data_IF_240876079311
#
_entry.id   IF_240876079311
#
_cell.length_a   1.000
_cell.length_b   1.000
_cell.length_c   1.000
_cell.angle_alpha   90.00
_cell.angle_beta   90.00
_cell.angle_gamma   90.00
#
_symmetry.space_group_name_H-M   'P 1'
#
loop_
_entity.id
_entity.type
_entity.pdbx_description
1 polymer ?
#
# COMPACT_ATOMS: atom_id res chain seq x y z
N UNK A 1 18.45 -5.57 0.84
CA UNK A 1 18.80 -5.66 2.30
C UNK A 1 18.66 -4.16 3.12
N UNK A 2 20.18 -3.28 2.58
CA UNK A 2 19.73 -1.82 3.69
C UNK A 2 18.52 -1.16 3.08
N UNK A 3 17.85 -1.01 1.49
CA UNK A 3 17.15 -0.72 1.37
C UNK A 3 15.53 -1.05 2.20
N UNK A 4 15.18 -2.17 2.02
CA UNK A 4 14.25 -3.00 3.03
C UNK A 4 14.65 -2.14 4.42
N UNK A 5 15.94 -2.40 4.94
CA UNK A 5 15.85 -2.27 6.57
C UNK A 5 15.37 -1.11 6.51
N UNK A 6 15.65 0.29 5.79
CA UNK A 6 15.12 1.22 6.06
C UNK A 6 13.78 1.79 5.85
N UNK A 7 13.13 1.02 4.80
CA UNK A 7 11.38 0.98 5.19
C UNK A 7 10.64 0.56 6.32
N UNK A 8 11.66 -0.75 7.18
CA UNK A 8 10.99 -0.68 8.58
C UNK A 8 11.26 -0.32 9.42
N UNK A 9 12.51 0.62 9.34
CA UNK A 9 12.89 2.18 10.75
C UNK A 9 11.59 2.84 9.86
N UNK A 10 11.04 3.63 9.02
CA UNK A 10 10.06 4.20 8.45
C UNK A 10 9.01 3.84 9.00
N UNK A 11 8.35 2.39 9.03
CA UNK A 11 7.25 1.84 9.35
C UNK A 11 6.85 1.68 10.75
N UNK A 12 8.08 1.75 11.80
CA UNK A 12 8.57 1.92 13.00
C UNK A 12 8.40 3.28 13.36
N UNK A 13 9.13 4.35 12.62
CA UNK A 13 8.53 5.60 12.68
C UNK A 13 7.62 6.07 12.99
N UNK A 14 7.07 6.06 11.91
CA UNK A 14 5.39 5.93 11.69
C UNK A 14 4.36 5.69 12.47
N UNK A 15 4.77 4.22 12.86
CA UNK A 15 4.24 3.66 14.07
C UNK A 15 4.14 4.46 15.60
N UNK A 16 5.19 4.86 16.11
CA UNK A 16 5.73 5.57 16.93
C UNK A 16 5.22 6.95 16.93
N UNK A 17 5.07 7.38 15.55
CA UNK A 17 4.40 8.84 15.54
C UNK A 17 2.80 9.25 15.49
N UNK A 18 2.20 7.86 15.54
CA UNK A 18 0.50 7.70 15.50
C UNK A 18 0.43 7.76 17.04
N UNK A 19 0.87 7.37 18.06
CA UNK A 19 0.74 7.25 19.43
C UNK A 19 1.38 9.08 19.70
N UNK A 20 2.53 9.30 19.59
CA UNK A 20 2.21 10.95 19.56
C UNK A 20 1.35 11.69 19.49
N UNK A 21 1.09 11.55 17.92
CA UNK A 21 0.21 12.97 17.81
C UNK A 21 -1.12 12.39 18.16
N UNK A 22 -1.70 11.62 18.98
CA UNK A 22 -2.79 11.45 19.50
C UNK A 22 -2.60 11.41 20.84
N UNK A 23 -1.29 11.38 21.50
CA UNK A 23 -1.60 11.96 22.91
C UNK A 23 -1.63 13.54 22.96
N UNK A 24 -1.16 14.44 22.10
CA UNK A 24 -1.14 15.77 21.65
C UNK A 24 -2.11 16.53 21.20
N UNK A 25 -3.52 15.41 20.56
CA UNK A 25 -4.72 15.86 19.92
C UNK A 25 -5.67 15.94 20.76
N UNK A 26 -5.36 15.26 22.06
CA UNK A 26 -6.58 15.01 23.11
C UNK A 26 -6.90 16.00 24.13
N UNK A 27 -6.04 16.83 24.20
CA UNK A 27 -6.05 18.06 24.94
C UNK A 27 -7.21 19.28 25.15
N UNK A 28 -7.53 19.30 24.26
CA UNK A 28 -8.02 20.56 23.15
C UNK A 28 -9.37 20.12 22.73
N UNK A 29 -9.76 19.13 22.68
CA UNK A 29 -10.95 18.73 22.06
C UNK A 29 -12.03 18.55 23.16
N UNK A 30 -13.34 18.83 22.64
CA UNK A 30 -14.37 18.38 23.88
C UNK A 30 -14.38 17.31 23.70
N UNK A 31 -15.00 16.41 24.97
CA UNK A 31 -15.53 14.90 25.10
C UNK A 31 -15.85 14.16 24.08
N UNK A 32 -16.62 14.82 23.01
CA UNK A 32 -17.39 13.60 22.66
C UNK A 32 -16.69 13.73 21.12
N UNK A 33 -15.90 14.95 20.73
CA UNK A 33 -15.15 14.88 19.65
C UNK A 33 -13.96 13.92 19.89
N UNK A 34 -13.78 14.26 20.90
CA UNK A 34 -12.33 13.72 21.72
C UNK A 34 -12.13 11.83 21.58
N UNK A 35 -13.51 11.25 21.74
CA UNK A 35 -13.84 10.02 22.33
C UNK A 35 -14.01 9.35 20.74
N UNK A 36 -14.62 9.86 19.67
CA UNK A 36 -14.57 9.49 18.07
C UNK A 36 -12.97 9.47 17.79
N UNK A 37 -11.99 10.92 18.06
CA UNK A 37 -10.78 10.27 17.46
C UNK A 37 -10.36 10.01 18.22
N UNK A 38 -10.19 8.98 19.53
CA UNK A 38 -9.96 8.10 19.95
C UNK A 38 -10.12 6.90 19.48
N UNK A 39 -11.13 6.58 19.23
CA UNK A 39 -11.86 5.16 18.39
C UNK A 39 -11.25 5.57 16.83
N UNK A 40 -10.96 6.67 16.37
CA UNK A 40 -10.47 6.27 15.16
C UNK A 40 -8.78 6.18 14.81
N UNK A 41 -8.58 6.45 16.15
CA UNK A 41 -7.08 6.20 16.02
C UNK A 41 -6.66 4.60 16.66
N UNK A 42 -7.65 4.06 17.47
CA UNK A 42 -7.85 2.89 17.62
C UNK A 42 -7.80 2.01 16.45
N UNK A 43 -8.73 2.31 15.37
CA UNK A 43 -9.03 1.87 14.32
C UNK A 43 -7.64 1.76 13.16
N UNK A 44 -6.64 2.86 13.57
CA UNK A 44 -5.85 2.96 12.63
C UNK A 44 -4.46 2.40 13.16
N UNK A 45 -4.29 2.38 14.35
CA UNK A 45 -3.40 1.68 15.03
C UNK A 45 -3.53 -0.09 14.62
N UNK A 46 -4.25 -0.74 14.55
CA UNK A 46 -4.89 -2.09 14.31
C UNK A 46 -4.41 -2.55 12.77
N UNK A 47 -5.26 -1.23 11.81
CA UNK A 47 -4.85 -1.59 10.53
C UNK A 47 -3.21 -1.16 10.47
N UNK A 48 -1.80 -0.29 10.92
CA UNK A 48 -0.90 -0.24 10.80
C UNK A 48 -0.31 -1.58 11.34
N UNK A 49 -0.82 -2.37 12.41
CA UNK A 49 -0.26 -3.06 13.02
C UNK A 49 -0.43 -4.63 11.62
N UNK A 50 -1.63 -4.56 10.96
CA UNK A 50 -1.85 -5.54 10.25
C UNK A 50 -0.49 -5.39 8.84
N UNK A 51 -0.51 -3.82 8.31
CA UNK A 51 0.08 -3.78 7.26
C UNK A 51 2.09 -4.32 8.03
N UNK A 52 2.10 -3.73 9.18
CA UNK A 52 3.39 -4.15 9.53
C UNK A 52 3.86 -5.41 9.41
N UNK A 53 2.92 -6.77 10.11
CA UNK A 53 2.90 -7.76 10.13
C UNK A 53 3.06 -8.36 8.48
N UNK A 54 2.39 -7.99 7.53
CA UNK A 54 2.57 -7.87 6.08
C UNK A 54 3.77 -8.17 5.71
N UNK A 55 4.25 -6.79 5.84
CA UNK A 55 5.45 -6.26 5.38
C UNK A 55 6.83 -7.71 5.68
N UNK A 56 6.22 -7.66 7.39
CA UNK A 56 7.54 -8.32 7.90
C UNK A 56 7.41 -9.97 7.80
N UNK A 57 6.18 -10.62 6.59
CA UNK A 57 6.14 -11.83 6.30
C UNK A 57 6.77 -11.58 4.79
N UNK A 58 6.40 -10.52 4.08
CA UNK A 58 7.47 -10.36 2.72
C UNK A 58 8.43 -10.23 2.83
N UNK A 59 9.23 -9.30 3.91
CA UNK A 59 10.44 -9.85 3.97
C UNK A 59 11.26 -11.06 4.22
N UNK A 60 10.57 -11.61 5.01
CA UNK A 60 10.98 -13.21 5.19
C UNK A 60 10.67 -13.98 4.01
N UNK A 61 9.92 -13.56 2.88
CA UNK A 61 9.52 -14.12 1.30
C UNK A 61 11.62 -13.86 0.99
N UNK A 62 11.75 -12.90 0.88
CA UNK A 62 12.81 -11.76 -0.18
C UNK A 62 14.03 -12.81 0.62
N UNK A 63 13.97 -13.48 1.93
CA UNK A 63 15.14 -14.03 2.50
C UNK A 63 15.09 -15.75 2.14
N UNK A 64 14.06 -16.09 1.74
CA UNK A 64 13.71 -17.21 2.17
C UNK A 64 13.82 -18.45 0.45
N UNK A 65 12.47 -18.54 0.75
CA UNK A 65 11.99 -19.49 -0.92
C UNK A 65 11.90 -18.79 -2.40
N UNK A 66 11.20 -17.58 -2.27
CA UNK A 66 11.09 -16.64 -3.20
C UNK A 66 11.84 -15.61 -3.28
N UNK A 67 13.37 -15.61 -3.56
CA UNK A 67 14.18 -14.84 -3.97
C UNK A 67 14.27 -14.02 -5.22
N UNK A 68 14.01 -14.62 -6.10
CA UNK A 68 13.83 -14.42 -7.51
C UNK A 68 12.33 -13.72 -7.49
N UNK A 69 11.74 -13.34 -6.87
CA UNK A 69 10.62 -12.12 -6.91
C UNK A 69 10.79 -10.90 -5.77
N UNK A 70 11.76 -10.48 -6.21
CA UNK A 70 11.91 -9.41 -5.68
C UNK A 70 11.35 -7.98 -5.65
N UNK A 71 11.14 -8.10 -6.99
CA UNK A 71 10.05 -6.90 -7.43
C UNK A 71 8.59 -7.12 -6.65
N UNK A 72 7.93 -7.86 -6.45
CA UNK A 72 6.68 -7.98 -5.94
C UNK A 72 7.07 -7.97 -4.79
N UNK A 73 8.11 -8.52 -3.75
CA UNK A 73 8.14 -8.26 -2.75
C UNK A 73 8.45 -6.78 -1.81
N UNK A 74 9.57 -6.28 -2.96
CA UNK A 74 9.85 -5.03 -2.60
C UNK A 74 8.32 -3.99 -3.08
N UNK A 75 7.87 -3.97 -4.11
CA UNK A 75 6.33 -3.68 -4.30
C UNK A 75 5.45 -3.93 -2.60
N UNK A 76 5.35 -5.39 -2.18
CA UNK A 76 4.21 -5.13 -0.97
C UNK A 76 4.81 -4.75 0.09
N UNK A 77 6.04 -4.18 0.14
CA UNK A 77 6.80 -3.75 1.73
C UNK A 77 6.62 -2.47 1.58
N UNK A 78 7.14 -2.27 0.65
CA UNK A 78 7.09 -0.58 0.47
C UNK A 78 5.42 0.20 0.29
N UNK A 79 4.67 -1.14 -0.40
CA UNK A 79 3.25 -0.95 -0.92
C UNK A 79 2.72 -0.23 1.26
N UNK A 80 3.03 -1.66 2.38
CA UNK A 80 2.48 -1.31 3.15
C UNK A 80 3.25 -0.06 3.84
N UNK A 81 4.58 0.15 3.37
CA UNK A 81 4.94 1.21 4.85
C UNK A 81 4.33 2.51 4.10
N UNK A 82 4.07 2.84 3.05
CA UNK A 82 3.09 3.77 2.43
C UNK A 82 1.70 4.00 2.86
N UNK A 83 1.14 2.76 3.13
CA UNK A 83 0.04 2.74 3.83
C UNK A 83 0.23 3.01 5.68
N UNK A 84 1.21 2.39 6.60
CA UNK A 84 1.71 2.83 7.46
C UNK A 84 1.96 4.56 7.75
N UNK A 85 2.65 5.28 6.82
CA UNK A 85 2.59 6.61 6.28
C UNK A 85 1.53 7.39 6.48
N UNK A 86 0.59 7.03 5.30
CA UNK A 86 -1.08 7.60 5.16
C UNK A 86 -1.71 7.49 6.09
N UNK A 87 -1.58 6.47 7.07
CA UNK A 87 -2.38 6.34 8.47
C UNK A 87 -1.92 7.07 9.57
N UNK A 88 -0.68 7.07 9.38
CA UNK A 88 -0.32 8.36 10.32
C UNK A 88 -0.56 9.94 10.05
N UNK A 89 -0.65 10.03 8.55
CA UNK A 89 -0.96 11.89 8.01
C UNK A 89 -2.75 11.53 8.06
N UNK A 90 -3.61 10.35 8.56
CA UNK A 90 -4.81 10.50 8.71
C UNK A 90 -5.45 10.67 9.76
N UNK A 91 -4.55 10.09 10.98
CA UNK A 91 -4.38 10.84 12.57
C UNK A 91 -4.27 12.11 12.94
N UNK A 92 -3.48 12.88 12.26
CA UNK A 92 -2.85 14.33 11.68
C UNK A 92 -4.11 15.17 11.36
N UNK A 93 -4.55 14.78 9.84
CA UNK A 93 -5.45 15.55 9.35
C UNK A 93 -6.95 15.43 10.34
N UNK A 94 -7.32 14.08 10.54
CA UNK A 94 -8.60 14.33 12.06
C UNK A 94 -7.88 14.74 13.29
N UNK A 95 -6.76 14.95 13.62
CA UNK A 95 -6.79 16.29 14.36
C UNK A 95 -7.15 17.92 14.19
N UNK A 96 -6.62 17.99 13.04
CA UNK A 96 -6.61 19.43 12.15
C UNK A 96 -8.07 19.61 11.63
N UNK A 97 -9.43 18.82 11.81
CA UNK A 97 -10.47 18.96 11.41
C UNK A 97 -10.81 19.14 12.34
N UNK A 98 -11.01 18.41 13.72
CA UNK A 98 -11.61 18.55 14.74
C UNK A 98 -11.00 20.33 15.51
N UNK A 99 -9.69 20.71 15.22
CA UNK A 99 -9.16 22.10 16.09
C UNK A 99 -9.35 22.91 15.27
N UNK A 100 -9.75 22.91 14.05
CA UNK A 100 -9.29 24.24 13.04
C UNK A 100 -11.35 24.31 12.98
N UNK A 101 -11.56 25.97 12.48
CA UNK A 101 -12.77 26.58 11.90
C UNK A 101 -12.69 27.49 10.83
N UNK A 102 -13.89 26.82 10.43
CA UNK A 102 -13.77 27.87 9.21
C UNK A 102 -13.85 27.01 7.80
N UNK A 103 -12.73 28.40 6.63
CA UNK A 103 -12.79 27.21 5.58
C UNK A 103 -11.60 26.31 5.49
N UNK A 104 -10.43 26.93 6.42
CA UNK A 104 -9.25 26.03 6.46
C UNK A 104 -10.02 24.24 7.04
N UNK A 105 -11.04 23.98 8.09
CA UNK A 105 -11.72 22.72 8.34
C UNK A 105 -12.17 22.10 7.14
N UNK A 106 -13.14 22.68 5.92
CA UNK A 106 -13.02 22.11 5.20
C UNK A 106 -11.70 21.41 3.99
N UNK A 107 -11.59 22.32 3.64
CA UNK A 107 -10.06 21.92 3.06
C UNK A 107 -9.93 20.68 3.44
N UNK A 108 -9.23 20.51 4.83
CA UNK A 108 -8.53 19.49 5.55
C UNK A 108 -9.71 18.06 5.74
N UNK A 109 -10.73 18.35 5.57
CA UNK A 109 -11.90 17.28 5.46
C UNK A 109 -11.94 16.55 4.22
N UNK A 110 -11.41 17.58 3.21
CA UNK A 110 -11.50 16.81 1.63
C UNK A 110 -10.34 16.50 1.09
N UNK A 111 -9.14 16.79 1.91
CA UNK A 111 -7.69 16.10 2.17
C UNK A 111 -7.55 15.14 2.87
N UNK A 112 -8.51 14.59 3.88
CA UNK A 112 -8.73 13.72 4.86
C UNK A 112 -9.51 12.51 3.98
N UNK A 113 -10.52 13.02 3.22
CA UNK A 113 -11.44 12.20 2.55
C UNK A 113 -10.70 11.27 1.41
N UNK A 114 -9.30 12.11 0.74
CA UNK A 114 -8.94 11.37 -0.08
C UNK A 114 -7.89 10.78 0.56
N UNK A 115 -7.22 10.84 1.37
CA UNK A 115 -6.49 10.10 2.49
C UNK A 115 -6.96 8.61 2.53
N UNK A 116 -7.79 8.77 2.94
CA UNK A 116 -8.87 7.32 3.64
C UNK A 116 -9.19 6.61 2.46
N UNK A 117 -9.12 7.05 1.19
CA UNK A 117 -9.97 6.79 -0.26
C UNK A 117 -8.47 5.74 -1.00
N UNK A 118 -6.76 6.60 -0.49
CA UNK A 118 -6.04 5.74 -0.96
C UNK A 118 -5.39 5.04 -0.10
N UNK A 119 -5.51 5.24 1.35
CA UNK A 119 -6.14 3.73 2.37
C UNK A 119 -6.69 2.76 1.88
N UNK A 120 -7.49 2.89 1.34
CA UNK A 120 -8.51 1.63 1.44
C UNK A 120 -7.73 1.13 -0.12
N UNK A 121 -7.40 1.84 -1.45
CA UNK A 121 -6.90 1.62 -2.23
C UNK A 121 -5.44 0.62 -1.67
N UNK A 122 -4.61 1.07 -1.17
CA UNK A 122 -3.81 0.71 -0.35
C UNK A 122 -3.61 -1.17 0.04
N UNK A 123 -5.23 -0.54 0.45
CA UNK A 123 -5.53 -2.08 1.50
C UNK A 123 -5.79 -3.22 0.86
N UNK A 124 -6.71 -2.91 -0.05
CA UNK A 124 -7.24 -3.75 -1.40
C UNK A 124 -5.88 -4.32 -1.88
N UNK A 125 -5.15 -3.48 -2.16
CA UNK A 125 -3.73 -4.33 -2.99
C UNK A 125 -2.86 -4.93 -2.52
N UNK A 126 -2.76 -4.65 -0.75
CA UNK A 126 -2.00 -5.34 -0.30
C UNK A 126 -2.69 -6.79 -0.24
N UNK A 127 -4.24 -7.00 0.23
CA UNK A 127 -4.63 -8.06 0.08
C UNK A 127 -5.07 -9.25 -1.07
N UNK A 128 -4.79 -8.37 -2.25
CA UNK A 128 -4.37 -8.92 -3.49
C UNK A 128 -2.94 -9.83 -3.73
N UNK A 129 -2.15 -8.72 -2.76
CA UNK A 129 -0.18 -9.51 -2.62
C UNK A 129 -0.30 -10.31 -1.54
N UNK A 130 -1.29 -10.47 -0.90
CA UNK A 130 -1.15 -11.72 0.27
C UNK A 130 -1.83 -12.60 -0.40
N UNK A 131 -3.32 -12.72 -1.29
CA UNK A 131 -3.50 -13.67 -2.03
C UNK A 131 -2.43 -14.41 -2.95
N UNK A 132 -2.06 -13.44 -3.82
CA UNK A 132 -0.83 -14.09 -4.91
C UNK A 132 0.30 -14.50 -4.59
N UNK A 133 0.80 -14.17 -3.21
CA UNK A 133 1.74 -14.43 -2.15
C UNK A 133 1.52 -16.26 -2.19
N UNK A 134 0.50 -16.28 -1.30
CA UNK A 134 0.07 -17.51 -0.86
C UNK A 134 -0.22 -19.20 -2.29
N UNK A 135 -0.73 -17.99 -2.81
CA UNK A 135 -0.30 -18.86 -4.52
C UNK A 135 0.75 -19.49 -4.95
N UNK A 136 1.57 -18.19 -5.00
CA UNK A 136 3.12 -18.56 -5.25
C UNK A 136 3.63 -19.47 -4.45
N UNK A 137 3.40 -19.33 -2.97
CA UNK A 137 4.01 -20.26 -2.15
C UNK A 137 4.07 -21.63 -2.31
N UNK A 138 2.28 -22.26 -2.76
CA UNK A 138 2.12 -23.37 -3.11
C UNK A 138 2.62 -23.74 -4.49
N UNK A 139 3.19 -22.99 -5.37
CA UNK A 139 3.33 -23.13 -7.20
C UNK A 139 5.10 -23.08 -7.06
N UNK A 140 5.87 -22.55 -5.89
CA UNK A 140 7.29 -22.35 -6.10
C UNK A 140 7.93 -23.16 -6.94
N UNK A 141 7.61 -24.56 -6.86
CA UNK A 141 8.52 -25.18 -8.05
C UNK A 141 7.87 -25.87 -9.05
N UNK A 142 6.98 -25.07 -9.33
CA UNK A 142 5.91 -25.30 -10.65
C UNK A 142 6.88 -24.75 -11.64
N UNK A 143 7.23 -25.72 -13.10
CA UNK A 143 7.59 -25.65 -14.05
C UNK A 143 6.36 -25.40 -15.29
N UNK A 144 6.64 -24.42 -16.50
CA UNK A 144 5.47 -24.18 -17.31
C UNK A 144 7.16 -24.58 -18.63
N UNK A 145 5.97 -25.07 -19.72
CA UNK A 145 6.77 -25.51 -20.97
C UNK A 145 6.36 -24.62 -21.84
N UNK A 146 7.20 -23.72 -22.34
CA UNK A 146 6.81 -22.31 -23.87
C UNK A 146 7.31 -22.73 -24.38
N UNK A 147 6.79 -23.23 -25.75
CA UNK A 147 7.98 -23.43 -27.11
C UNK A 147 9.12 -24.17 -27.22
N UNK A 148 8.65 -25.52 -25.96
CA UNK A 148 9.61 -26.68 -25.90
C UNK A 148 10.50 -26.38 -24.83
N UNK A 149 10.57 -25.00 -24.11
CA UNK A 149 11.44 -25.06 -23.23
C UNK A 149 11.21 -24.28 -21.96
N UNK A 150 11.60 -25.30 -20.53
CA UNK A 150 10.78 -25.48 -19.66
C UNK A 150 11.76 -23.78 -18.89
N UNK A 151 10.43 -23.64 -18.26
CA UNK A 151 10.84 -22.21 -17.24
C UNK A 151 10.14 -22.45 -15.94
N UNK A 152 11.10 -21.83 -14.70
CA UNK A 152 10.07 -21.72 -14.12
C UNK A 152 8.98 -20.72 -13.55
N UNK A 153 8.06 -21.00 -13.09
CA UNK A 153 6.73 -19.72 -13.39
C UNK A 153 7.24 -18.43 -12.31
N UNK A 154 7.72 -18.57 -11.33
CA UNK A 154 8.14 -17.85 -10.93
C UNK A 154 9.15 -16.31 -11.59
N UNK A 155 10.04 -17.08 -12.53
CA UNK A 155 10.77 -16.53 -13.65
C UNK A 155 9.68 -14.75 -14.69
N UNK A 156 8.75 -16.07 -14.63
CA UNK A 156 7.39 -15.76 -15.41
C UNK A 156 6.91 -13.90 -14.69
N UNK A 157 6.27 -14.46 -13.57
CA UNK A 157 6.29 -13.52 -12.58
C UNK A 157 7.11 -12.70 -12.47
N UNK A 158 8.10 -12.65 -11.87
CA UNK A 158 9.26 -11.37 -12.05
C UNK A 158 9.59 -10.67 -12.91
N UNK A 159 9.69 -11.26 -14.32
CA UNK A 159 9.31 -10.30 -15.73
C UNK A 159 7.69 -9.91 -15.74
N UNK A 160 7.21 -10.23 -15.32
CA UNK A 160 5.62 -9.20 -15.58
C UNK A 160 5.79 -8.08 -14.55
N UNK A 161 6.08 -8.07 -13.39
CA UNK A 161 5.96 -7.72 -11.61
C UNK A 161 7.07 -6.71 -11.99
N UNK A 162 8.02 -6.77 -12.36
CA UNK A 162 9.14 -6.06 -12.54
C UNK A 162 9.22 -4.62 -12.95
N UNK A 163 7.79 -3.92 -13.66
CA UNK A 163 7.37 -2.56 -13.59
C UNK A 163 7.28 -1.96 -12.60
N UNK A 164 6.11 -2.63 -11.35
CA UNK A 164 6.04 -1.74 -10.01
C UNK A 164 6.80 -1.90 -9.27
N UNK A 165 7.66 -2.41 -9.19
CA UNK A 165 9.22 -2.09 -7.78
C UNK A 165 9.93 -0.56 -8.38
N UNK A 166 9.91 -0.55 -9.96
CA UNK A 166 10.38 1.15 -9.95
C UNK A 166 9.16 1.92 -9.45
N UNK A 167 8.02 1.98 -10.11
CA UNK A 167 6.87 2.78 -9.42
C UNK A 167 6.65 3.09 -7.67
N UNK A 168 6.78 2.27 -7.14
CA UNK A 168 6.77 1.98 -5.97
C UNK A 168 7.80 2.50 -5.17
N UNK A 169 9.04 2.88 -5.70
CA UNK A 169 9.88 3.44 -5.25
C UNK A 169 9.62 5.21 -5.12
N UNK A 170 8.86 5.37 -6.34
CA UNK A 170 8.66 7.01 -6.28
C UNK A 170 7.38 6.95 -5.68
N UNK A 171 6.63 6.22 -5.30
CA UNK A 171 5.68 6.22 -4.54
C UNK A 171 5.84 6.13 -2.73
N UNK A 172 6.75 5.80 -2.68
CA UNK A 172 7.75 5.43 -1.11
C UNK A 172 7.91 6.90 -1.15
N UNK A 173 9.26 7.30 -2.13
CA UNK A 173 9.88 8.14 -1.26
C UNK A 173 8.80 9.93 -1.49
N UNK A 174 7.63 9.68 -2.00
CA UNK A 174 6.52 10.76 -2.08
C UNK A 174 5.92 10.78 -0.74
N UNK A 175 5.73 9.75 0.08
CA UNK A 175 5.17 9.24 1.08
C UNK A 175 6.06 9.42 2.46
N UNK A 176 6.89 9.28 2.40
CA UNK A 176 8.16 9.35 2.97
C UNK A 176 8.34 11.01 4.01
N UNK A 177 8.32 11.73 2.92
CA UNK A 177 7.76 13.41 2.41
C UNK A 177 7.40 13.89 3.06
N UNK A 178 6.29 12.88 3.43
CA UNK A 178 4.87 13.40 4.47
C UNK A 178 5.29 13.36 5.87
N UNK A 179 6.10 12.83 5.84
CA UNK A 179 6.69 12.10 7.65
C UNK A 179 8.09 13.48 7.56
N UNK A 180 8.25 13.80 9.32
CA UNK A 180 8.98 15.48 9.44
C UNK A 180 9.50 14.67 10.41
N UNK A 181 10.39 15.36 11.37
CA UNK A 181 11.12 15.01 12.19
C UNK A 181 11.39 16.38 13.02
N UNK A 182 10.77 16.96 13.98
CA UNK A 182 10.79 18.40 14.54
C UNK A 182 11.39 18.20 15.80
N UNK A 183 12.06 18.22 16.39
CA UNK A 183 12.55 18.22 17.68
C UNK A 183 12.57 16.77 18.69
N UNK A 184 12.59 15.82 17.65
CA UNK A 184 13.05 14.49 17.92
C UNK A 184 11.72 13.60 18.28
N UNK A 185 10.41 14.30 17.66
CA UNK A 185 8.85 13.51 17.40
C UNK A 185 8.78 13.43 16.17
N UNK A 186 8.57 12.14 15.61
CA UNK A 186 7.74 12.49 13.92
C UNK A 186 6.16 12.95 13.98
N UNK A 187 6.38 13.82 13.33
CA UNK A 187 4.88 14.96 12.73
C UNK A 187 4.87 14.85 11.26
N UNK A 188 3.37 15.24 10.31
CA UNK A 188 3.33 14.97 9.24
C UNK A 188 2.99 16.10 8.58
N UNK A 189 3.14 16.06 7.40
CA UNK A 189 2.86 17.28 6.87
C UNK A 189 1.98 16.96 5.78
N UNK A 190 1.17 17.89 5.23
CA UNK A 190 -0.76 17.91 4.69
C UNK A 190 0.35 18.05 2.96
N UNK A 191 -1.03 16.57 2.63
CA UNK A 191 -0.16 16.52 1.15
C UNK A 191 -0.76 17.60 0.41
N UNK A 192 0.09 17.67 -1.04
CA UNK A 192 -0.39 18.67 -1.84
C UNK A 192 -0.76 17.80 -3.26
N UNK A 193 -1.72 18.18 -3.91
CA UNK A 193 -1.99 17.92 -5.43
C UNK A 193 -0.40 17.10 -5.84
N UNK A 194 0.20 17.42 -5.90
CA UNK A 194 1.44 16.26 -6.32
C UNK A 194 1.87 15.56 -6.07
N UNK A 195 1.94 15.31 -4.55
CA UNK A 195 2.33 14.26 -3.95
C UNK A 195 0.95 13.18 -3.86
N UNK A 196 -0.54 13.97 -3.80
CA UNK A 196 -1.22 12.38 -4.24
C UNK A 196 -1.36 11.70 -6.04
N UNK A 197 -0.93 12.71 -6.91
CA UNK A 197 -0.82 12.17 -7.59
C UNK A 197 0.22 11.01 -7.83
N UNK A 198 1.42 11.04 -7.59
CA UNK A 198 2.91 10.50 -6.96
C UNK A 198 2.29 9.29 -6.79
N UNK A 199 1.20 9.17 -5.59
CA UNK A 199 0.97 7.98 -4.72
C UNK A 199 0.26 7.45 -5.25
N UNK A 200 -0.33 7.56 -6.20
CA UNK A 200 -1.93 6.95 -6.88
C UNK A 200 -0.65 6.09 -8.07
N UNK A 201 0.49 6.83 -8.49
CA UNK A 201 1.20 6.13 -9.60
C UNK A 201 1.61 4.67 -9.40
N UNK A 202 2.40 3.82 -8.69
CA UNK A 202 2.52 3.08 -7.86
C UNK A 202 1.13 1.99 -7.97
N UNK A 203 -0.59 1.66 -8.05
CA UNK A 203 -1.21 1.80 -7.75
C UNK A 203 -1.74 1.18 -9.41
N UNK A 204 -1.19 2.68 -9.80
CA UNK A 204 -1.71 2.44 -11.74
C UNK A 204 -0.52 1.58 -12.21
N UNK A 205 0.88 1.15 -11.75
CA UNK A 205 1.62 0.44 -12.52
C UNK A 205 1.42 -1.14 -11.90
N UNK A 206 0.91 -0.97 -10.21
CA UNK A 206 0.45 -2.63 -10.12
C UNK A 206 -0.50 -2.96 -10.82
N UNK A 207 -1.70 -2.10 -11.21
CA UNK A 207 -3.14 -2.47 -11.69
C UNK A 207 -2.58 -3.21 -13.71
N UNK A 208 -1.82 -2.05 -14.22
CA UNK A 208 -1.27 -2.59 -15.56
C UNK A 208 -0.40 -3.75 -15.23
N UNK A 209 0.46 -4.03 -14.14
CA UNK A 209 1.51 -5.33 -14.39
C UNK A 209 0.69 -6.56 -13.70
N UNK A 210 -0.27 -6.44 -13.13
CA UNK A 210 -1.69 -7.54 -13.03
C UNK A 210 -2.33 -8.09 -14.45
N UNK A 211 -3.00 -6.74 -14.62
CA UNK A 211 -3.44 -7.29 -16.25
C UNK A 211 -2.16 -7.81 -17.11
N UNK A 212 -1.15 -7.64 -17.30
CA UNK A 212 -0.50 -8.48 -18.21
C UNK A 212 0.01 -9.96 -17.47
N UNK A 213 0.01 -10.05 -16.16
CA UNK A 213 -0.09 -10.99 -15.84
C UNK A 213 -1.05 -11.63 -15.95
N UNK A 214 -2.59 -11.15 -15.76
CA UNK A 214 -3.77 -12.19 -15.88
C UNK A 214 -3.55 -12.31 -17.93
N UNK A 215 -3.29 -11.60 -18.45
CA UNK A 215 -3.22 -11.94 -20.07
C UNK A 215 -2.54 -13.29 -20.49
N UNK A 216 -1.20 -13.04 -19.90
CA UNK A 216 -0.47 -14.12 -20.02
C UNK A 216 -1.29 -15.65 -19.38
N UNK A 217 -1.80 -15.40 -18.19
CA UNK A 217 -2.54 -16.67 -17.75
C UNK A 217 -3.48 -17.57 -17.87
N UNK A 218 -4.29 -16.06 -18.59
CA UNK A 218 -5.51 -16.46 -19.64
C UNK A 218 -4.77 -17.08 -21.03
N UNK A 219 -3.69 -16.68 -21.61
CA UNK A 219 -3.27 -17.21 -22.60
C UNK A 219 -2.73 -18.75 -23.09
N UNK A 220 -2.40 -19.05 -21.52
CA UNK A 220 -1.40 -20.16 -21.04
C UNK A 220 -1.95 -21.05 -20.38
N UNK A 221 -3.20 -20.91 -19.89
CA UNK A 221 -3.82 -21.96 -19.13
C UNK A 221 -3.96 -23.15 -19.06
N UNK A 222 -4.27 -23.54 -20.60
CA UNK A 222 -4.53 -24.73 -20.97
C UNK A 222 -3.05 -25.43 -20.86
N UNK A 223 -1.84 -25.14 -21.15
CA UNK A 223 -0.75 -25.53 -21.17
C UNK A 223 -0.01 -25.70 -19.78
N UNK A 224 -0.87 -24.58 -18.85
CA UNK A 224 -0.32 -24.74 -17.52
C UNK A 224 -1.76 -25.03 -16.04
N UNK A 225 -1.43 -26.25 -15.86
CA UNK A 225 -3.06 -25.83 -14.99
C UNK A 225 -2.61 -25.00 -13.27
N UNK A 226 -1.88 -24.52 -12.92
CA UNK A 226 -1.74 -24.11 -12.02
C UNK A 226 -2.62 -22.34 -12.30
N UNK A 227 -1.97 -21.85 -13.72
CA UNK A 227 -2.28 -20.53 -14.27
C UNK A 227 -3.90 -20.48 -14.01
N UNK A 228 -4.40 -21.98 -13.69
CA UNK A 228 -6.15 -21.70 -13.80
C UNK A 228 -6.55 -21.03 -12.15
N UNK A 229 -6.26 -21.87 -11.25
CA UNK A 229 -6.05 -21.29 -9.65
C UNK A 229 -5.49 -19.55 -9.91
N UNK A 230 -4.77 -19.19 -10.51
CA UNK A 230 -4.16 -18.09 -10.39
C UNK A 230 -4.92 -16.68 -11.05
N UNK A 231 -5.91 -17.22 -12.05
CA UNK A 231 -7.18 -16.80 -12.56
C UNK A 231 -8.13 -16.61 -11.78
N UNK A 232 -8.43 -17.17 -11.02
CA UNK A 232 -9.30 -17.32 -9.73
C UNK A 232 -9.29 -15.98 -8.67
N UNK A 233 -7.48 -15.66 -8.68
CA UNK A 233 -7.23 -14.50 -7.94
C UNK A 233 -7.69 -13.64 -8.54
N UNK A 234 -6.73 -13.74 -9.88
CA UNK A 234 -6.98 -12.20 -10.97
C UNK A 234 -8.01 -12.46 -11.64
N UNK A 235 -9.00 -11.89 -11.01
CA UNK A 235 -10.93 -12.14 -11.09
C UNK A 235 -10.42 -10.57 -12.18
N UNK A 236 -11.24 -10.60 -13.08
CA UNK A 236 -11.44 -9.15 -14.04
C UNK A 236 -12.08 -8.28 -13.03
N UNK A 237 -13.16 -8.76 -12.04
CA UNK A 237 -13.79 -7.88 -11.62
C UNK A 237 -12.64 -7.21 -9.74
N UNK A 238 -11.83 -7.79 -9.61
CA UNK A 238 -11.11 -7.59 -8.72
C UNK A 238 -10.42 -6.55 -9.51
N UNK A 239 -9.36 -6.59 -10.69
CA UNK A 239 -8.97 -5.47 -11.22
C UNK A 239 -9.54 -4.31 -11.42
N UNK A 240 -11.10 -4.35 -11.47
CA UNK A 240 -11.82 -3.80 -12.51
C UNK A 240 -12.57 -2.73 -10.82
N UNK A 241 -12.36 -3.31 -9.48
CA UNK A 241 -12.57 -2.49 -8.55
C UNK A 241 -11.28 -1.92 -7.99
N UNK A 242 -9.96 -2.24 -8.53
CA UNK A 242 -9.14 -1.60 -8.15
C UNK A 242 -8.99 -0.36 -8.96
N UNK A 243 -9.41 -0.29 -10.27
CA UNK A 243 -9.36 0.67 -11.13
C UNK A 243 -10.28 1.72 -10.99
N UNK A 244 -11.48 1.15 -10.46
CA UNK A 244 -12.61 2.04 -10.26
C UNK A 244 -12.26 3.00 -8.99
N UNK A 245 -11.57 2.79 -8.02
CA UNK A 245 -10.96 3.06 -6.77
C UNK A 245 -10.02 4.19 -7.24
N UNK A 246 -9.15 3.88 -7.90
CA UNK A 246 -8.67 4.98 -8.58
C UNK A 246 -8.89 6.26 -9.61
N UNK A 247 -9.95 5.57 -10.14
CA UNK A 247 -11.10 6.66 -10.51
C UNK A 247 -11.71 7.47 -10.23
N UNK A 248 -12.41 6.94 -8.85
CA UNK A 248 -13.20 7.95 -7.59
C UNK A 248 -12.36 8.44 -6.54
N UNK A 249 -11.00 8.53 -6.84
CA UNK A 249 -9.70 8.80 -6.17
C UNK A 249 -9.54 10.08 -6.85
N UNK A 250 -9.62 10.10 -8.12
CA UNK A 250 -9.02 11.19 -9.18
C UNK A 250 -9.96 12.01 -9.35
N UNK A 251 -11.28 11.73 -8.88
CA UNK A 251 -12.50 13.02 -9.33
C UNK A 251 -12.43 13.68 -8.23
N UNK A 252 -12.00 13.11 -6.78
CA UNK A 252 -12.09 13.70 -5.35
C UNK A 252 -11.94 15.45 -5.94
N UNK A 253 -12.37 16.54 -5.39
CA UNK A 253 -11.40 17.73 -5.03
C UNK A 253 -9.95 17.95 -4.62
N UNK A 254 -9.04 17.72 -5.63
CA UNK A 254 -7.67 18.08 -5.06
C UNK A 254 -7.47 19.41 -5.40
N UNK A 255 -7.69 20.13 -4.56
CA UNK A 255 -7.38 21.88 -4.28
C UNK A 255 -5.93 21.42 -3.28
#
# INVERSE_FOLDING_TARGET
MAEIAEVFEVIEEAEGGIADEAEEAGEDMDPEEKAEFESEVADVTNEVDELSKTAKVFKTLMEGSLKALKSFVKFAVHNAAVGTILYFVNVGLSKLTKTNQGEGQQANKEKLAIVKAIILLIKTETNMCNAIKDWLQTHKDDTVTLDGIEIKLEAIFETQLKPISDAIELTYNTAKQLMTKKDGKTSFNIPKVADINNLLNGSVSFLQSLGKLKDFAETNKEKVVSLQSLLEILTQEALDDIQKQLDDIKKMPIE
#
